data_IF_951288739902
#
_entry.id   IF_951288739902
#
_cell.length_a   1.000
_cell.length_b   1.000
_cell.length_c   1.000
_cell.angle_alpha   90.00
_cell.angle_beta   90.00
_cell.angle_gamma   90.00
#
_symmetry.space_group_name_H-M   'P 1'
#
loop_
_entity.id
_entity.type
_entity.pdbx_description
1 polymer ?
#
# COMPACT_ATOMS: atom_id res chain seq x y z
N UNK A 1 -4.14 12.12 -10.66
CA UNK A 1 -3.49 10.88 -11.31
C UNK A 1 -2.50 10.84 -10.84
N UNK A 2 -1.62 11.77 -11.49
CA UNK A 2 0.09 11.87 -12.09
C UNK A 2 0.87 12.20 -10.18
N UNK A 3 0.22 12.81 -9.64
CA UNK A 3 0.35 12.88 -8.63
C UNK A 3 0.52 11.95 -7.48
N UNK A 4 -0.44 10.84 -7.75
CA UNK A 4 -0.88 9.59 -6.90
C UNK A 4 0.46 8.48 -7.30
N UNK A 5 0.13 8.55 -8.52
CA UNK A 5 1.27 7.67 -9.28
C UNK A 5 3.04 7.95 -8.90
N UNK A 6 2.57 9.40 -8.65
CA UNK A 6 3.92 9.89 -8.56
C UNK A 6 4.91 9.76 -7.13
N UNK A 7 3.59 9.61 -6.20
CA UNK A 7 4.09 9.71 -4.77
C UNK A 7 3.84 7.98 -4.11
N UNK A 8 2.52 6.94 -4.57
CA UNK A 8 2.74 5.98 -4.05
C UNK A 8 4.00 5.02 -4.00
N UNK A 9 4.85 5.01 -4.35
CA UNK A 9 6.13 4.67 -3.62
C UNK A 9 6.72 4.70 -2.53
N UNK A 10 6.72 5.99 -2.72
CA UNK A 10 7.32 6.88 -1.37
C UNK A 10 6.29 6.32 0.03
N UNK A 11 4.89 6.81 0.05
CA UNK A 11 3.60 6.33 0.29
C UNK A 11 4.00 4.77 1.00
N UNK A 12 4.01 3.76 0.07
CA UNK A 12 4.37 2.44 0.78
C UNK A 12 5.44 2.06 0.99
N UNK A 13 6.48 2.82 1.13
CA UNK A 13 7.77 2.76 2.12
C UNK A 13 7.49 3.25 3.61
N UNK A 14 6.99 4.61 3.70
CA UNK A 14 6.49 5.15 4.91
C UNK A 14 5.41 4.28 5.83
N UNK A 15 4.19 4.00 4.72
CA UNK A 15 3.26 2.75 5.62
C UNK A 15 4.22 1.66 6.16
N UNK A 16 5.16 1.26 5.59
CA UNK A 16 5.90 0.10 5.77
C UNK A 16 6.67 0.55 7.09
N UNK A 17 7.24 1.32 6.90
CA UNK A 17 8.13 1.82 8.22
C UNK A 17 7.42 2.69 9.73
N UNK A 18 5.69 2.23 9.39
CA UNK A 18 5.21 2.90 10.31
C UNK A 18 4.92 1.84 11.86
N UNK A 19 4.50 2.36 12.70
CA UNK A 19 5.03 1.97 14.39
C UNK A 19 3.87 0.48 14.03
N UNK A 20 2.70 1.08 13.48
CA UNK A 20 1.54 -0.33 13.39
C UNK A 20 1.14 -1.38 12.57
N UNK A 21 2.89 -1.26 11.28
CA UNK A 21 3.06 -2.32 10.67
C UNK A 21 3.36 -3.52 11.33
N UNK A 22 4.11 -3.30 12.80
CA UNK A 22 4.62 -4.31 13.15
C UNK A 22 3.66 -5.15 13.78
N UNK A 23 2.33 -5.00 14.27
CA UNK A 23 1.37 -5.18 14.90
C UNK A 23 0.15 -6.07 13.84
N UNK A 24 0.36 -5.95 12.50
CA UNK A 24 -0.63 -6.74 11.49
C UNK A 24 -0.30 -7.73 11.42
N UNK A 25 -0.98 -9.07 11.94
CA UNK A 25 -1.00 -10.25 11.69
C UNK A 25 -0.44 -10.93 9.98
N UNK A 26 -0.15 -10.19 9.33
CA UNK A 26 0.70 -10.56 7.78
C UNK A 26 1.79 -9.42 7.71
N UNK A 27 2.99 -9.58 8.35
CA UNK A 27 4.00 -8.62 7.89
C UNK A 27 4.00 -8.57 6.46
N UNK A 28 3.54 -7.40 5.85
CA UNK A 28 3.60 -6.66 4.16
C UNK A 28 4.73 -6.49 3.83
N UNK A 29 5.00 -6.74 2.56
CA UNK A 29 5.86 -6.48 1.54
C UNK A 29 5.71 -5.00 1.21
N UNK A 30 6.19 -3.81 0.94
CA UNK A 30 6.25 -2.88 0.16
C UNK A 30 5.58 -2.67 -0.79
N UNK A 31 5.76 -3.71 -2.06
CA UNK A 31 5.63 -3.89 -2.98
C UNK A 31 4.02 -4.78 -2.59
N UNK A 32 4.08 -5.35 -1.63
CA UNK A 32 2.34 -5.27 -1.48
C UNK A 32 1.53 -4.33 -1.20
N UNK A 33 1.70 -3.19 -0.40
CA UNK A 33 1.60 -2.22 0.54
C UNK A 33 1.16 -1.16 -0.80
N UNK A 34 2.18 -0.81 -1.88
CA UNK A 34 2.05 -0.28 -3.32
C UNK A 34 0.54 -1.09 -4.06
N UNK A 35 0.73 -2.20 -4.11
CA UNK A 35 -0.35 -2.62 -5.46
C UNK A 35 -1.81 -2.57 -4.28
N UNK A 36 -1.77 -2.71 -3.26
CA UNK A 36 -2.86 -2.11 -2.69
C UNK A 36 -3.55 -0.66 -2.50
N UNK A 37 -2.65 0.21 -2.58
CA UNK A 37 -3.11 1.71 -2.46
C UNK A 37 -3.37 1.41 -3.95
N UNK A 38 -2.69 0.46 -5.07
CA UNK A 38 -3.20 1.10 -6.66
C UNK A 38 -4.33 0.50 -7.07
N UNK A 39 -5.08 -1.23 -6.20
CA UNK A 39 -6.30 -1.22 -6.25
C UNK A 39 -7.59 -0.91 -5.70
N UNK A 40 -7.04 0.02 -4.33
CA UNK A 40 -7.62 1.49 -3.91
C UNK A 40 -8.30 2.10 -4.85
N UNK A 41 -7.28 3.25 -5.18
CA UNK A 41 -7.49 4.08 -6.01
C UNK A 41 -8.32 3.66 -7.21
N UNK A 42 -8.05 2.41 -8.14
CA UNK A 42 -8.62 1.99 -9.34
C UNK A 42 -9.77 1.61 -8.92
N UNK A 43 -10.38 1.46 -7.72
CA UNK A 43 -11.33 0.86 -7.21
C UNK A 43 -11.90 -1.07 -7.54
N UNK A 44 -10.38 -1.40 -7.30
CA UNK A 44 -10.58 -3.47 -7.59
C UNK A 44 -10.33 -3.69 -6.16
N UNK A 45 -11.81 -4.35 -6.12
CA UNK A 45 -11.85 -5.44 -4.75
C UNK A 45 -11.63 -6.60 -5.04
N UNK A 46 -10.47 -7.15 -4.09
CA UNK A 46 -10.76 -8.44 -4.13
C UNK A 46 -11.61 -9.30 -4.05
N UNK A 47 -11.74 -10.71 -4.85
CA UNK A 47 -12.80 -11.38 -5.24
C UNK A 47 -12.55 -12.21 -4.03
N UNK A 48 -13.34 -12.69 -2.94
CA UNK A 48 -13.62 -13.52 -1.42
C UNK A 48 -13.73 -15.24 -2.37
#
# INVERSE_FOLDING_TARGET
EEDFFNKVDQVAIMAFDDQCTGANPRYPLVSELKQLMIDAWNGVVPKL
#
